data_IF_754481449253
#
_entry.id   IF_754481449253
#
_cell.length_a   1.000
_cell.length_b   1.000
_cell.length_c   1.000
_cell.angle_alpha   90.00
_cell.angle_beta   90.00
_cell.angle_gamma   90.00
#
_symmetry.space_group_name_H-M   'P 1'
#
loop_
_entity.id
_entity.type
_entity.pdbx_description
1 polymer ?
#
# COMPACT_ATOMS: atom_id res chain seq x y z
N UNK A 1 3.24 30.17 -28.98
CA UNK A 1 3.43 29.24 -29.55
C UNK A 1 4.59 28.26 -29.33
N UNK A 2 4.93 26.85 -29.36
CA UNK A 2 5.89 26.62 -28.36
C UNK A 2 6.67 26.15 -29.70
N UNK A 3 7.92 26.55 -29.05
CA UNK A 3 9.37 26.75 -30.32
C UNK A 3 9.67 25.02 -30.76
N UNK A 4 9.70 24.65 -31.89
CA UNK A 4 9.76 23.38 -32.33
C UNK A 4 11.03 22.77 -31.72
N UNK A 5 12.15 23.24 -31.35
CA UNK A 5 13.00 22.62 -31.35
C UNK A 5 13.15 22.31 -30.18
N UNK A 6 12.40 23.36 -29.18
CA UNK A 6 12.12 22.65 -27.38
C UNK A 6 11.21 21.24 -27.13
N UNK A 7 10.54 21.18 -28.50
CA UNK A 7 9.74 19.75 -28.02
C UNK A 7 10.67 19.11 -28.62
N UNK A 8 11.19 18.82 -29.86
CA UNK A 8 12.32 18.39 -30.55
C UNK A 8 13.34 17.60 -29.24
N UNK A 9 13.98 18.91 -28.71
CA UNK A 9 14.67 18.64 -27.40
C UNK A 9 14.28 17.56 -26.40
N UNK A 10 13.13 17.75 -25.93
CA UNK A 10 12.06 17.17 -25.21
C UNK A 10 11.80 15.88 -25.46
N UNK A 11 11.15 15.51 -26.54
CA UNK A 11 11.36 14.15 -26.97
C UNK A 11 12.26 13.28 -27.37
N UNK A 12 14.13 13.93 -27.63
CA UNK A 12 15.41 13.31 -27.31
C UNK A 12 15.29 13.21 -26.17
N UNK A 13 15.13 13.70 -25.10
CA UNK A 13 15.06 13.45 -23.57
C UNK A 13 14.27 12.21 -23.29
N UNK A 14 13.11 12.64 -23.41
CA UNK A 14 12.38 11.31 -23.29
C UNK A 14 12.64 9.94 -23.52
N UNK A 15 12.90 10.00 -24.75
CA UNK A 15 13.72 8.69 -25.55
C UNK A 15 14.78 7.93 -25.10
N UNK A 16 15.59 8.93 -24.45
CA UNK A 16 16.81 8.47 -23.86
C UNK A 16 16.66 8.09 -21.96
N UNK A 17 15.71 8.35 -21.53
CA UNK A 17 14.82 7.83 -20.17
C UNK A 17 14.15 6.73 -20.26
N UNK A 18 13.43 6.34 -21.31
CA UNK A 18 12.69 5.62 -21.73
C UNK A 18 13.14 4.10 -21.73
N UNK A 19 14.76 4.08 -22.45
CA UNK A 19 15.66 3.21 -22.71
C UNK A 19 16.56 3.06 -21.58
N UNK A 20 16.30 3.71 -20.24
CA UNK A 20 16.95 3.78 -19.02
C UNK A 20 16.32 2.71 -17.72
N UNK A 21 14.81 2.65 -18.28
CA UNK A 21 13.73 2.58 -16.98
C UNK A 21 13.65 1.22 -16.98
N UNK A 22 13.71 0.38 -16.20
CA UNK A 22 13.74 -0.96 -15.57
C UNK A 22 12.32 -1.53 -16.24
N UNK A 23 12.37 -2.28 -16.57
CA UNK A 23 11.32 -3.46 -17.48
C UNK A 23 10.09 -3.47 -16.58
N UNK A 24 9.95 -3.56 -15.05
CA UNK A 24 8.96 -3.54 -14.06
C UNK A 24 8.16 -2.11 -14.72
N UNK A 25 8.48 -0.94 -15.06
CA UNK A 25 7.67 0.55 -15.40
C UNK A 25 6.79 -0.06 -16.48
N UNK A 26 7.03 -0.38 -17.19
CA UNK A 26 6.00 -1.10 -18.22
C UNK A 26 4.80 -1.61 -17.86
N UNK A 27 4.50 -2.28 -16.47
CA UNK A 27 3.66 -2.97 -15.68
C UNK A 27 3.07 -1.80 -14.86
N UNK A 28 4.29 -0.32 -14.89
CA UNK A 28 4.03 0.54 -13.78
C UNK A 28 2.66 1.94 -13.98
N UNK A 29 1.03 1.51 -13.87
CA UNK A 29 0.16 2.39 -14.02
C UNK A 29 -0.10 3.75 -13.15
N UNK A 30 -0.55 4.73 -13.70
CA UNK A 30 -0.88 5.76 -12.61
C UNK A 30 -1.79 5.45 -11.90
N UNK A 31 -1.74 5.75 -10.69
CA UNK A 31 -3.17 5.42 -9.39
C UNK A 31 -4.37 5.54 -10.73
N UNK A 32 -4.84 5.02 -10.32
CA UNK A 32 -6.70 5.59 -10.92
C UNK A 32 -7.14 5.79 -9.74
N UNK A 33 -7.14 5.58 -8.80
CA UNK A 33 -7.62 6.51 -7.24
C UNK A 33 -6.90 8.15 -7.44
N UNK A 34 -6.28 8.27 -7.97
CA UNK A 34 -5.30 9.45 -7.85
C UNK A 34 -5.97 10.75 -8.50
N UNK A 35 -6.28 9.91 -10.24
CA UNK A 35 -6.39 10.74 -11.14
C UNK A 35 -7.75 10.84 -11.12
N UNK A 36 -8.55 9.79 -10.01
CA UNK A 36 -10.47 10.15 -9.03
C UNK A 36 -10.31 11.18 -8.17
N UNK A 37 -9.34 11.33 -8.10
CA UNK A 37 -9.18 11.93 -6.57
C UNK A 37 -8.90 13.90 -7.42
N UNK A 38 -8.28 14.00 -7.74
CA UNK A 38 -8.15 15.05 -8.94
C UNK A 38 -9.01 15.33 -9.01
N UNK A 39 -10.33 14.91 -9.84
CA UNK A 39 -11.76 14.97 -10.28
C UNK A 39 -12.46 15.62 -8.98
N UNK A 40 -12.65 14.98 -7.85
CA UNK A 40 -13.43 15.38 -5.82
C UNK A 40 -12.46 16.57 -5.77
N UNK A 41 -11.60 17.34 -6.50
CA UNK A 41 -10.90 18.20 -5.42
C UNK A 41 -11.94 19.65 -5.75
N UNK A 42 -13.03 19.57 -6.29
CA UNK A 42 -13.77 20.74 -6.48
C UNK A 42 -14.82 20.63 -5.48
N UNK A 43 -14.83 21.80 -5.35
CA UNK A 43 -15.93 22.59 -3.80
C UNK A 43 -17.39 22.27 -3.98
N UNK A 44 -17.51 21.87 -5.51
CA UNK A 44 -19.37 21.59 -5.49
C UNK A 44 -19.47 20.14 -5.85
N UNK A 45 -18.36 19.27 -5.59
CA UNK A 45 -18.60 17.80 -5.71
C UNK A 45 -18.20 17.14 -4.37
N UNK A 46 -19.60 15.80 -4.41
CA UNK A 46 -19.93 15.48 -3.63
C UNK A 46 -19.32 14.11 -3.63
N UNK A 47 -17.57 13.61 -3.18
CA UNK A 47 -17.37 12.49 -3.85
C UNK A 47 -17.39 10.89 -2.67
N UNK A 48 -17.88 9.90 -3.48
CA UNK A 48 -17.99 8.66 -2.91
C UNK A 48 -17.02 7.85 -3.10
N UNK A 49 -16.28 8.04 -4.06
CA UNK A 49 -14.85 7.95 -4.64
C UNK A 49 -13.65 7.92 -3.70
N UNK A 50 -12.64 6.85 -3.41
CA UNK A 50 -11.24 6.90 -2.65
C UNK A 50 -11.16 6.74 -1.41
N UNK A 51 -12.64 7.05 -0.67
CA UNK A 51 -12.53 6.17 1.12
C UNK A 51 -11.37 7.03 1.57
N UNK A 52 -11.65 8.69 1.59
CA UNK A 52 -10.79 9.36 2.35
C UNK A 52 -11.24 9.65 3.62
N UNK A 53 -10.84 9.49 4.69
CA UNK A 53 -11.42 9.42 6.43
C UNK A 53 -12.15 11.20 6.36
N UNK A 54 -13.54 11.33 6.82
CA UNK A 54 -13.88 12.67 7.25
C UNK A 54 -12.73 13.77 8.03
N UNK A 55 -12.26 14.47 7.90
CA UNK A 55 -11.36 15.58 8.13
C UNK A 55 -12.06 16.10 9.68
N UNK A 56 -12.95 16.14 9.97
CA UNK A 56 -13.72 16.49 11.27
C UNK A 56 -13.39 15.13 12.02
N UNK A 57 -13.12 14.43 11.91
CA UNK A 57 -12.95 13.02 12.70
C UNK A 57 -11.57 12.99 13.29
N UNK A 58 -10.12 13.58 12.54
CA UNK A 58 -9.47 13.39 13.20
C UNK A 58 -8.63 14.40 14.36
N UNK A 59 -7.98 13.66 15.10
CA UNK A 59 -7.95 13.72 16.67
C UNK A 59 -7.32 14.80 17.05
N UNK A 60 -7.21 16.40 16.27
CA UNK A 60 -5.85 17.04 16.22
C UNK A 60 -5.47 17.50 17.71
N UNK A 61 -6.22 17.39 18.45
CA UNK A 61 -5.84 18.04 20.12
C UNK A 61 -4.99 17.04 20.53
N UNK A 62 -5.39 15.61 20.11
CA UNK A 62 -4.86 14.94 21.15
C UNK A 62 -3.50 14.47 20.43
N UNK A 63 -3.50 14.83 19.07
CA UNK A 63 -2.38 14.54 18.58
C UNK A 63 -0.74 15.24 18.70
N UNK A 64 -1.52 17.06 18.38
CA UNK A 64 -0.99 17.85 18.95
C UNK A 64 -0.02 17.77 20.76
N UNK A 65 -0.99 17.14 21.35
CA UNK A 65 -0.33 16.74 22.61
C UNK A 65 0.45 15.80 22.63
N UNK A 66 0.07 14.78 22.15
CA UNK A 66 1.27 13.70 22.29
C UNK A 66 2.28 14.18 21.73
N UNK A 67 2.24 14.66 20.44
CA UNK A 67 3.54 15.44 19.70
C UNK A 67 4.82 16.22 20.46
N UNK A 68 3.74 16.94 21.23
CA UNK A 68 4.39 18.18 22.15
C UNK A 68 5.18 17.47 23.91
N UNK A 69 4.15 16.40 24.13
CA UNK A 69 5.21 15.54 24.89
C UNK A 69 5.63 14.67 24.51
N UNK A 70 5.78 13.78 23.89
CA UNK A 70 7.12 13.11 22.99
C UNK A 70 8.09 14.24 22.85
N UNK A 71 8.33 15.23 22.31
CA UNK A 71 9.37 16.11 22.14
C UNK A 71 10.37 16.37 23.27
N UNK A 72 8.99 17.08 23.79
CA UNK A 72 9.51 17.70 25.63
C UNK A 72 9.90 16.89 26.22
N UNK A 73 9.83 15.17 26.33
CA UNK A 73 10.31 14.33 27.25
C UNK A 73 11.19 13.32 26.52
N UNK A 74 11.18 13.04 25.27
CA UNK A 74 11.94 12.32 24.42
C UNK A 74 12.44 12.51 23.45
N UNK A 75 12.41 14.00 23.06
CA UNK A 75 13.12 14.37 21.85
C UNK A 75 14.42 13.62 21.19
N UNK A 76 14.90 13.62 22.19
CA UNK A 76 16.27 13.51 21.93
C UNK A 76 16.28 11.56 21.59
N UNK A 77 15.80 11.18 21.82
CA UNK A 77 15.40 9.66 21.21
C UNK A 77 14.22 9.35 20.43
N UNK A 78 13.56 10.84 20.42
CA UNK A 78 12.39 10.53 19.02
C UNK A 78 12.73 10.99 17.72
N UNK A 79 13.95 11.64 18.01
CA UNK A 79 14.61 12.37 16.18
C UNK A 79 15.62 11.75 16.31
N UNK A 80 16.32 10.32 16.93
CA UNK A 80 17.90 9.57 16.40
C UNK A 80 17.16 7.92 15.17
N UNK A 81 18.04 8.26 15.06
CA UNK A 81 17.79 7.06 14.00
C UNK A 81 17.24 5.54 15.21
N UNK A 82 16.55 4.52 14.52
CA UNK A 82 15.84 3.56 15.44
C UNK A 82 16.09 2.36 14.90
N UNK A 83 15.85 1.21 15.35
CA UNK A 83 15.48 0.14 14.39
C UNK A 83 14.97 -0.69 13.72
N UNK A 84 15.49 -1.01 12.29
CA UNK A 84 15.05 -1.03 11.32
C UNK A 84 13.27 -2.02 11.40
N UNK A 85 13.20 -2.46 12.18
CA UNK A 85 11.94 -2.75 12.94
C UNK A 85 11.07 -1.96 13.34
N UNK A 86 10.92 -1.21 13.75
CA UNK A 86 10.68 -0.02 14.31
C UNK A 86 10.75 -0.27 16.23
N UNK A 87 10.37 0.97 16.91
CA UNK A 87 10.32 1.57 18.19
C UNK A 87 10.41 -0.03 18.77
N UNK A 88 10.86 -0.42 19.68
CA UNK A 88 10.22 -1.25 20.82
C UNK A 88 9.05 -1.32 21.58
N UNK A 89 8.58 -0.05 21.91
CA UNK A 89 7.41 0.15 22.89
C UNK A 89 6.63 0.41 22.43
N UNK A 90 6.65 0.42 21.37
CA UNK A 90 5.29 0.25 20.49
C UNK A 90 4.83 -0.99 19.45
N UNK A 91 5.82 -1.21 19.23
CA UNK A 91 5.79 -3.06 18.87
C UNK A 91 5.40 -4.00 20.24
N UNK A 92 5.89 -3.40 21.68
CA UNK A 92 5.22 -4.04 22.74
C UNK A 92 3.94 -4.00 22.58
N UNK A 93 3.63 -2.92 22.49
CA UNK A 93 1.89 -2.44 22.97
C UNK A 93 1.04 -3.13 21.41
N UNK A 94 1.53 -3.07 20.36
CA UNK A 94 0.94 -3.49 19.25
C UNK A 94 0.73 -5.13 19.38
N UNK A 95 1.84 -5.77 20.16
CA UNK A 95 1.33 -7.02 20.40
C UNK A 95 0.18 -7.46 21.49
N UNK A 96 -0.13 -6.58 22.47
CA UNK A 96 -0.90 -6.61 23.09
C UNK A 96 -2.59 -6.10 22.69
N UNK A 97 -2.51 -5.15 21.27
CA UNK A 97 -3.59 -4.75 20.89
C UNK A 97 -3.86 -6.00 20.02
N UNK A 98 -3.07 -6.62 19.60
CA UNK A 98 -3.10 -7.66 18.49
C UNK A 98 -3.55 -9.20 19.44
N UNK A 99 -3.59 -9.18 20.68
CA UNK A 99 -3.78 -10.20 21.43
C UNK A 99 -5.73 -9.95 21.94
N UNK A 100 -5.92 -8.94 21.85
CA UNK A 100 -7.68 -8.45 21.96
C UNK A 100 -8.00 -9.04 21.10
N UNK A 101 -7.86 -9.91 19.66
CA UNK A 101 -8.39 -10.31 18.45
C UNK A 101 -7.64 -11.68 18.37
N UNK A 102 -6.89 -11.79 19.38
CA UNK A 102 -6.93 -13.65 19.60
C UNK A 102 -5.66 -13.51 18.76
N UNK A 103 -5.04 -12.83 18.52
CA UNK A 103 -3.55 -13.13 17.53
C UNK A 103 -2.17 -13.10 18.65
N UNK A 104 -1.72 -14.37 18.80
CA UNK A 104 -0.66 -14.35 20.05
C UNK A 104 0.71 -14.69 18.75
N UNK A 105 1.66 -13.26 18.97
CA UNK A 105 2.58 -12.82 18.30
C UNK A 105 3.77 -12.36 19.52
N UNK A 106 4.66 -12.28 19.40
CA UNK A 106 5.91 -11.54 19.97
C UNK A 106 6.37 -10.20 19.12
N UNK A 107 7.40 -9.31 20.10
CA UNK A 107 7.69 -7.92 19.24
C UNK A 107 8.60 -8.55 17.84
N UNK A 108 9.41 -9.66 18.11
CA UNK A 108 9.91 -9.75 16.87
C UNK A 108 9.18 -10.15 15.85
N UNK A 109 8.02 -10.43 15.78
CA UNK A 109 7.20 -10.79 14.84
C UNK A 109 6.08 -9.58 14.62
N UNK A 110 6.56 -8.20 14.78
CA UNK A 110 5.92 -7.22 14.49
C UNK A 110 7.08 -6.08 14.00
N UNK A 111 6.99 -5.54 12.83
CA UNK A 111 7.74 -4.31 12.00
C UNK A 111 6.32 -3.48 12.02
N UNK A 112 7.35 -2.31 12.14
CA UNK A 112 6.46 -0.65 11.71
C UNK A 112 6.78 -0.33 10.41
N UNK A 113 6.22 0.27 9.88
CA UNK A 113 5.65 0.24 8.60
C UNK A 113 5.05 1.86 8.04
N UNK A 114 5.81 2.52 7.37
CA UNK A 114 5.32 3.81 6.40
C UNK A 114 3.62 3.56 5.91
N UNK A 115 2.62 2.93 6.75
CA UNK A 115 1.23 2.78 6.11
C UNK A 115 1.46 1.53 5.89
N UNK A 116 0.51 0.74 5.49
CA UNK A 116 0.04 -0.69 4.27
C UNK A 116 0.94 -0.56 3.20
N UNK A 117 0.96 0.48 2.19
CA UNK A 117 1.62 0.40 0.95
C UNK A 117 3.25 -0.27 1.15
N UNK A 118 3.37 0.17 2.45
CA UNK A 118 4.96 -0.14 2.29
C UNK A 118 5.25 -1.56 2.47
N UNK A 119 4.15 -2.19 3.67
CA UNK A 119 3.91 -3.89 3.79
C UNK A 119 3.39 -4.13 2.57
N UNK A 120 2.49 -3.99 1.70
CA UNK A 120 2.66 -4.83 0.45
C UNK A 120 3.66 -4.64 -0.44
N UNK A 121 4.35 -3.75 -0.16
CA UNK A 121 5.61 -3.56 -1.14
C UNK A 121 6.80 -4.73 -0.94
N UNK A 122 7.13 -4.38 0.81
CA UNK A 122 7.90 -5.46 0.90
C UNK A 122 7.74 -7.06 0.87
N UNK A 123 5.98 -7.17 1.08
CA UNK A 123 5.64 -8.39 0.46
C UNK A 123 5.92 -8.97 -0.50
N UNK A 124 5.67 -8.36 -1.57
CA UNK A 124 5.65 -8.51 -3.08
C UNK A 124 7.29 -8.79 -3.34
N UNK A 125 8.46 -7.64 -2.67
CA UNK A 125 9.31 -8.24 -3.16
C UNK A 125 10.12 -9.12 -2.24
N UNK A 126 9.87 -9.79 -1.32
CA UNK A 126 10.12 -10.99 -1.02
C UNK A 126 9.29 -12.49 -1.56
N UNK A 127 8.50 -12.43 -2.00
CA UNK A 127 7.84 -13.82 -2.55
C UNK A 127 7.52 -13.67 -3.70
N UNK A 128 7.49 -12.11 -4.64
CA UNK A 128 7.23 -12.62 -5.50
C UNK A 128 8.14 -12.00 -7.16
N UNK A 129 8.17 -13.09 -7.97
CA UNK A 129 9.12 -12.92 -8.99
C UNK A 129 8.42 -13.00 -10.50
N UNK A 130 8.99 -12.08 -11.09
CA UNK A 130 8.06 -12.08 -12.72
C UNK A 130 7.27 -13.52 -13.12
N UNK A 131 6.10 -13.50 -13.14
CA UNK A 131 5.25 -14.40 -13.30
C UNK A 131 4.90 -15.60 -12.40
N UNK A 132 4.75 -14.67 -11.27
CA UNK A 132 4.60 -15.72 -10.24
C UNK A 132 2.92 -15.49 -9.81
N UNK A 133 1.96 -16.22 -9.28
CA UNK A 133 0.60 -15.77 -9.06
C UNK A 133 0.47 -15.41 -7.25
N UNK A 134 -0.36 -14.45 -8.06
CA UNK A 134 -1.03 -14.30 -6.07
C UNK A 134 -2.62 -14.14 -6.25
N UNK A 135 -2.92 -14.59 -5.27
CA UNK A 135 -4.46 -15.13 -5.59
C UNK A 135 -4.91 -14.07 -4.33
N UNK A 136 -6.40 -13.11 -5.34
CA UNK A 136 -6.66 -12.15 -4.40
C UNK A 136 -8.70 -12.38 -4.72
N UNK A 137 -9.11 -11.87 -3.80
CA UNK A 137 -10.14 -11.72 -4.04
C UNK A 137 -11.08 -10.84 -5.39
N UNK A 138 -12.05 -10.69 -5.85
CA UNK A 138 -12.88 -10.16 -7.33
C UNK A 138 -13.84 -9.71 -6.70
N UNK A 139 -14.27 -8.20 -6.23
CA UNK A 139 -13.50 -6.85 -6.47
C UNK A 139 -11.91 -7.23 -5.06
N UNK A 140 -11.09 -6.47 -4.91
CA UNK A 140 -10.44 -6.21 -4.00
C UNK A 140 -9.39 -4.83 -4.16
N UNK A 141 -8.54 -4.88 -2.95
CA UNK A 141 -8.15 -3.17 -2.96
C UNK A 141 -6.81 -2.84 -4.17
N UNK A 142 -7.39 -2.14 -4.50
CA UNK A 142 -6.62 -1.58 -6.03
C UNK A 142 -4.76 -1.27 -5.27
N UNK A 143 -4.67 -0.99 -4.32
CA UNK A 143 -3.29 -0.34 -3.88
C UNK A 143 -2.67 -1.90 -3.62
N UNK A 144 -3.24 -2.96 -3.36
CA UNK A 144 -2.70 -4.48 -3.69
C UNK A 144 -2.04 -4.62 -4.63
N UNK A 145 -3.16 -4.34 -6.10
CA UNK A 145 -2.25 -5.06 -6.96
C UNK A 145 -1.65 -4.24 -7.74
N UNK A 146 -1.52 -2.68 -7.64
CA UNK A 146 -0.70 -1.59 -8.33
C UNK A 146 0.75 -1.38 -7.66
N UNK A 147 0.50 -2.43 -6.50
CA UNK A 147 2.21 -2.53 -5.29
C UNK A 147 2.97 -3.88 -5.90
N UNK A 148 2.01 -5.41 -6.04
CA UNK A 148 2.68 -6.02 -7.15
C UNK A 148 3.09 -6.08 -8.37
N UNK A 149 1.87 -5.24 -9.75
CA UNK A 149 2.09 -5.28 -10.73
C UNK A 149 4.02 -4.82 -10.70
N UNK A 150 4.24 -3.71 -9.71
CA UNK A 150 5.65 -3.80 -9.87
C UNK A 150 6.40 -5.00 -9.93
N UNK A 151 6.56 -5.60 -9.24
CA UNK A 151 6.55 -7.31 -9.51
C UNK A 151 6.58 -8.16 -10.50
N UNK A 152 5.46 -7.69 -11.26
CA UNK A 152 5.35 -8.48 -12.93
C UNK A 152 4.28 -9.48 -11.54
N UNK A 153 3.67 -9.66 -11.17
CA UNK A 153 3.04 -10.82 -10.66
C UNK A 153 1.57 -11.16 -11.70
N UNK A 154 1.51 -11.99 -11.83
CA UNK A 154 0.27 -12.34 -12.49
C UNK A 154 -0.88 -12.91 -11.20
N UNK A 155 -2.32 -12.34 -11.62
CA UNK A 155 -3.06 -12.46 -10.47
C UNK A 155 -4.40 -13.58 -10.93
N UNK A 156 -4.51 -14.71 -9.67
CA UNK A 156 -5.87 -15.63 -9.79
C UNK A 156 -6.92 -14.38 -8.79
N UNK A 157 -7.81 -15.38 -9.12
CA UNK A 157 -9.22 -14.75 -8.53
C UNK A 157 -10.02 -15.40 -8.34
N UNK A 158 -11.03 -14.91 -6.62
CA UNK A 158 -12.08 -15.90 -6.24
C UNK A 158 -13.32 -14.64 -6.20
N UNK A 159 -14.19 -15.14 -6.88
CA UNK A 159 -15.45 -14.28 -6.22
C UNK A 159 -15.88 -14.20 -4.83
N UNK A 160 -16.45 -12.44 -4.58
CA UNK A 160 -16.91 -12.20 -3.15
C UNK A 160 -18.20 -12.28 -3.15
N UNK A 161 -19.40 -12.85 -2.57
CA UNK A 161 -20.56 -12.47 -2.40
C UNK A 161 -20.95 -11.95 -1.15
N UNK A 162 -22.30 -12.05 -0.77
CA UNK A 162 -22.33 -11.40 0.66
C UNK A 162 -22.27 -11.67 1.95
N UNK A 163 -21.79 -12.90 1.68
CA UNK A 163 -20.85 -14.01 2.70
C UNK A 163 -18.98 -13.14 3.07
N UNK A 164 -18.41 -12.80 2.19
CA UNK A 164 -17.52 -12.55 1.87
C UNK A 164 -16.77 -13.43 0.33
N UNK A 165 -15.48 -14.12 0.55
CA UNK A 165 -14.96 -14.91 -0.61
C UNK A 165 -15.77 -16.15 -0.72
N UNK A 166 -16.20 -16.66 -1.86
CA UNK A 166 -16.40 -17.92 -2.02
C UNK A 166 -15.15 -18.94 -1.95
N UNK A 167 -15.50 -19.46 -0.81
CA UNK A 167 -14.84 -20.92 -0.40
C UNK A 167 -14.75 -21.84 -1.36
N UNK A 168 -15.90 -22.06 -1.74
CA UNK A 168 -16.35 -23.06 -2.61
C UNK A 168 -15.34 -22.99 -3.82
N UNK A 169 -15.00 -21.88 -4.36
CA UNK A 169 -14.41 -21.77 -5.57
C UNK A 169 -12.72 -21.52 -5.29
N UNK A 170 -12.30 -21.38 -4.17
CA UNK A 170 -11.14 -21.69 -3.33
C UNK A 170 -10.50 -22.44 -3.82
N UNK A 171 -10.82 -23.63 -3.38
CA UNK A 171 -9.70 -24.15 -3.60
C UNK A 171 -9.56 -24.95 -5.32
N UNK A 172 -10.29 -24.69 -5.73
CA UNK A 172 -10.43 -24.88 -7.62
C UNK A 172 -8.82 -24.00 -7.90
N UNK A 173 -9.08 -22.30 -7.39
CA UNK A 173 -8.34 -21.54 -7.50
C UNK A 173 -6.47 -21.61 -7.03
N UNK A 174 -6.30 -22.34 -5.55
CA UNK A 174 -5.63 -22.56 -5.12
C UNK A 174 -4.58 -24.09 -5.83
N UNK A 175 -5.27 -24.68 -6.73
CA UNK A 175 -4.27 -25.43 -7.45
C UNK A 175 -3.74 -24.92 -8.74
N UNK A 176 -3.99 -23.78 -9.33
CA UNK A 176 -3.03 -22.76 -9.98
C UNK A 176 -1.55 -22.66 -9.07
N UNK A 177 -1.09 -23.01 -8.16
CA UNK A 177 -0.68 -22.54 -7.44
C UNK A 177 0.46 -21.35 -7.13
N UNK A 178 -0.88 -20.68 -6.74
CA UNK A 178 -0.29 -18.87 -5.90
C UNK A 178 0.76 -19.06 -4.83
N UNK A 179 1.31 -18.07 -4.94
CA UNK A 179 2.29 -18.13 -3.87
C UNK A 179 1.54 -17.63 -2.48
N UNK A 180 0.50 -16.93 -2.68
CA UNK A 180 -0.02 -16.40 -1.00
C UNK A 180 -1.24 -16.05 -1.68
N UNK A 181 -2.00 -16.22 -0.56
CA UNK A 181 -4.16 -15.14 -0.82
C UNK A 181 -3.44 -14.01 0.10
N UNK A 182 -4.43 -12.91 -0.83
CA UNK A 182 -4.51 -11.98 -0.06
C UNK A 182 -6.34 -11.71 0.01
N UNK A 183 -6.86 -11.21 0.99
CA UNK A 183 -7.84 -10.83 1.36
C UNK A 183 -8.36 -9.45 1.89
N UNK A 184 -9.46 -9.07 1.77
CA UNK A 184 -9.62 -7.61 2.61
C UNK A 184 -11.18 -8.05 3.00
N UNK A 185 -10.92 -8.33 4.31
CA UNK A 185 -12.22 -8.82 5.28
C UNK A 185 -13.43 -7.21 5.52
#
# INVERSE_FOLDING_TARGET
>A
MPIPALEAEARKVETLWSERFALRTQRMTSSVIRELLKLTEKPDVISFAGGLPAPEVFPFAEVERAAETVLREQGKIALQYAATEGYLPLRELLVRHMARYGIKVRPANVMITSGSQQGLDLIGRLFVNPGDRVLTESPTYLGALQAWSAYQADYLTVAVDDDGLDVGRLEAQLRGGPKFLYVLP
#
